data_IF_710892846223
#
_entry.id   IF_710892846223
#
_cell.length_a   1.000
_cell.length_b   1.000
_cell.length_c   1.000
_cell.angle_alpha   90.00
_cell.angle_beta   90.00
_cell.angle_gamma   90.00
#
_symmetry.space_group_name_H-M   'P 1'
#
loop_
_entity.id
_entity.type
_entity.pdbx_description
1 polymer ?
#
# COMPACT_ATOMS: atom_id res chain seq x y z
N UNK A 1 -12.02 -3.35 8.77
CA UNK A 1 -11.56 -3.29 10.13
C UNK A 1 -10.76 -3.33 11.14
N UNK A 2 -10.05 -4.74 10.24
CA UNK A 2 -8.76 -4.97 10.79
C UNK A 2 -7.15 -4.33 10.79
N UNK A 3 -7.82 -3.93 9.62
CA UNK A 3 -6.85 -2.30 8.79
C UNK A 3 -6.96 -1.51 10.29
N UNK A 4 -8.48 -1.53 10.30
CA UNK A 4 -7.88 -0.05 11.02
C UNK A 4 -7.75 0.04 12.84
N UNK A 5 -7.84 -1.08 12.77
CA UNK A 5 -6.97 -1.79 14.07
C UNK A 5 -5.83 -2.19 14.16
N UNK A 6 -5.06 -2.57 13.12
CA UNK A 6 -3.65 -2.14 12.45
C UNK A 6 -3.15 -0.85 12.69
N UNK A 7 -3.58 0.07 12.54
CA UNK A 7 -3.19 1.14 12.35
C UNK A 7 -3.25 2.26 13.37
N UNK A 8 -4.08 1.87 14.60
CA UNK A 8 -4.23 2.42 15.67
C UNK A 8 -3.58 1.73 16.75
N UNK A 9 -2.96 0.33 16.52
CA UNK A 9 -1.59 -0.34 16.91
C UNK A 9 -1.01 0.07 16.78
N UNK A 10 -0.46 0.27 15.76
CA UNK A 10 0.83 0.71 15.05
C UNK A 10 1.55 2.21 15.88
N UNK A 11 0.10 3.14 15.83
CA UNK A 11 0.04 4.11 16.39
C UNK A 11 0.49 4.29 17.91
N UNK A 12 -0.25 3.07 18.64
CA UNK A 12 -0.12 3.39 19.81
C UNK A 12 1.69 2.48 20.24
N UNK A 13 2.02 1.84 19.50
CA UNK A 13 3.32 1.10 19.04
C UNK A 13 4.21 2.40 19.32
N UNK A 14 4.14 3.33 17.94
CA UNK A 14 5.20 4.04 17.85
C UNK A 14 6.09 4.87 18.60
N UNK A 15 5.31 5.13 19.70
CA UNK A 15 6.60 6.08 20.41
C UNK A 15 7.53 5.65 21.05
N UNK A 16 7.06 4.15 21.20
CA UNK A 16 7.85 3.21 21.90
C UNK A 16 9.07 2.96 21.06
N UNK A 17 8.62 2.39 19.94
CA UNK A 17 9.13 2.07 18.90
C UNK A 17 10.56 3.20 18.32
N UNK A 18 9.70 4.27 18.64
CA UNK A 18 11.05 5.35 18.08
C UNK A 18 11.88 5.52 18.90
N UNK A 19 11.58 5.43 19.86
CA UNK A 19 12.60 5.66 21.12
C UNK A 19 13.83 4.26 21.14
N UNK A 20 13.32 3.19 20.40
CA UNK A 20 13.98 1.84 20.57
C UNK A 20 14.65 2.34 19.32
N UNK A 21 14.39 2.06 17.72
CA UNK A 21 14.77 2.02 16.92
C UNK A 21 15.01 2.17 15.99
N UNK A 22 14.73 4.01 15.60
CA UNK A 22 13.89 4.38 15.26
C UNK A 22 14.36 4.07 13.22
N UNK A 23 15.30 3.77 13.35
CA UNK A 23 16.31 3.84 11.86
C UNK A 23 16.07 2.27 11.57
N UNK A 24 15.65 1.77 12.23
CA UNK A 24 15.82 -0.26 11.67
C UNK A 24 14.27 -0.37 10.96
N UNK A 25 13.27 1.00 11.60
CA UNK A 25 12.03 0.72 11.46
C UNK A 25 11.69 1.03 9.93
N UNK A 26 11.75 -0.12 8.95
CA UNK A 26 11.26 0.44 7.69
C UNK A 26 10.01 -0.46 7.48
N UNK A 27 9.04 0.87 6.85
CA UNK A 27 7.62 0.23 6.78
C UNK A 27 7.80 -1.03 6.06
N UNK A 28 7.04 -2.14 6.56
CA UNK A 28 7.34 -3.22 5.64
C UNK A 28 6.42 -3.45 4.73
N UNK A 29 5.50 -2.26 4.86
CA UNK A 29 4.36 -2.38 3.40
C UNK A 29 3.90 -1.69 2.81
N UNK A 30 3.68 -1.31 1.63
CA UNK A 30 3.45 -0.27 1.30
C UNK A 30 2.05 -0.42 0.84
N UNK A 31 1.45 0.30 0.94
CA UNK A 31 -0.38 1.10 1.22
C UNK A 31 -0.14 1.56 -0.24
N UNK A 32 -1.04 1.46 -1.06
CA UNK A 32 -1.64 1.09 -2.51
C UNK A 32 -3.14 1.80 -2.50
N UNK A 33 -3.80 3.20 -2.00
CA UNK A 33 -5.08 3.13 -2.11
C UNK A 33 -5.61 3.48 -3.32
N UNK A 34 -7.24 3.16 -3.82
CA UNK A 34 -7.58 3.25 -4.60
C UNK A 34 -9.36 3.32 -4.01
N UNK A 35 -9.43 4.99 -4.50
CA UNK A 35 -10.88 5.41 -4.16
C UNK A 35 -11.74 5.26 -5.71
N UNK A 36 -13.01 5.29 -5.08
CA UNK A 36 -14.12 4.78 -5.47
C UNK A 36 -14.02 5.17 -6.59
N UNK A 37 -13.54 6.10 -7.47
CA UNK A 37 -13.47 6.31 -9.00
C UNK A 37 -12.25 5.52 -9.57
N UNK A 38 -11.52 4.99 -9.21
CA UNK A 38 -10.48 4.62 -9.33
C UNK A 38 -8.92 5.25 -9.23
N UNK A 39 -9.01 6.00 -8.80
CA UNK A 39 -7.80 7.33 -8.50
C UNK A 39 -6.89 6.64 -7.30
N UNK A 40 -5.25 6.37 -7.68
CA UNK A 40 -4.73 5.67 -6.93
C UNK A 40 -3.85 6.61 -6.30
N UNK A 41 -3.80 6.30 -4.95
CA UNK A 41 -3.20 7.25 -3.85
C UNK A 41 -2.31 6.51 -3.15
N UNK A 42 -1.41 7.35 -3.10
CA UNK A 42 0.00 6.15 -1.98
C UNK A 42 0.87 7.70 -1.64
N UNK A 43 0.78 7.78 -0.30
CA UNK A 43 1.14 8.35 1.15
C UNK A 43 0.54 10.10 0.71
N UNK A 44 -0.63 9.65 -0.06
CA UNK A 44 -1.45 10.84 0.17
C UNK A 44 -1.73 11.60 -1.09
N UNK A 45 -0.57 10.89 -2.13
CA UNK A 45 -0.61 11.69 -3.41
C UNK A 45 -1.11 10.84 -4.72
N UNK A 46 -2.08 11.50 -5.28
CA UNK A 46 -2.88 11.26 -6.23
C UNK A 46 -1.46 10.54 -7.57
N UNK A 47 -1.56 9.32 -8.13
CA UNK A 47 -0.71 8.86 -9.00
C UNK A 47 -1.15 8.13 -9.87
N UNK A 48 -0.45 8.62 -11.44
CA UNK A 48 -1.43 8.06 -12.20
C UNK A 48 -0.41 6.71 -12.93
N UNK A 49 -0.55 5.78 -13.59
CA UNK A 49 -0.59 4.88 -13.67
C UNK A 49 1.25 4.75 -14.07
N UNK A 50 1.53 5.42 -14.76
CA UNK A 50 2.97 5.38 -14.92
C UNK A 50 3.88 5.51 -13.80
N UNK A 51 3.02 6.96 -13.26
CA UNK A 51 4.14 6.87 -11.73
C UNK A 51 4.03 5.55 -10.73
N UNK A 52 2.96 5.03 -10.54
CA UNK A 52 2.77 3.98 -9.70
C UNK A 52 3.77 2.73 -10.37
N UNK A 53 3.88 2.79 -11.32
CA UNK A 53 4.70 1.27 -12.28
C UNK A 53 6.36 1.63 -11.36
N UNK A 54 6.31 3.23 -11.42
CA UNK A 54 7.69 3.50 -11.24
C UNK A 54 8.55 3.34 -10.32
N UNK A 55 6.88 3.70 -9.15
CA UNK A 55 7.06 3.85 -7.38
C UNK A 55 7.59 2.35 -7.04
N UNK A 56 6.54 1.57 -7.90
CA UNK A 56 6.66 -0.11 -7.70
C UNK A 56 7.95 -0.34 -8.13
N UNK A 57 8.37 -0.16 -9.17
CA UNK A 57 9.69 -0.70 -9.45
C UNK A 57 10.91 -0.14 -8.78
N UNK A 58 10.99 0.55 -8.23
CA UNK A 58 12.08 1.28 -7.81
C UNK A 58 11.89 1.11 -6.50
N UNK A 59 10.49 0.15 -5.71
CA UNK A 59 10.50 -0.35 -4.65
C UNK A 59 10.99 -1.82 -4.42
N UNK A 60 11.05 -2.23 -5.77
CA UNK A 60 11.05 -3.59 -6.02
C UNK A 60 12.63 -3.88 -6.12
N UNK A 61 13.35 -2.68 -6.50
CA UNK A 61 14.72 -2.84 -6.35
C UNK A 61 15.21 -2.44 -4.95
N UNK A 62 14.82 -1.19 -4.33
CA UNK A 62 15.51 -0.94 -3.67
C UNK A 62 14.89 -1.82 -1.68
N UNK A 63 13.70 -2.36 -1.78
CA UNK A 63 13.33 -3.04 -0.98
C UNK A 63 12.91 -4.54 -1.24
N UNK A 64 13.45 -5.15 -1.48
CA UNK A 64 13.65 -6.62 -2.04
C UNK A 64 12.88 -7.08 -0.54
N UNK A 65 11.77 -7.80 -0.97
CA UNK A 65 10.73 -8.54 0.08
C UNK A 65 9.20 -7.43 0.34
N UNK A 66 9.65 -6.73 0.04
CA UNK A 66 8.67 -5.52 0.32
C UNK A 66 6.87 -5.74 -0.18
N UNK A 67 6.55 -5.71 0.99
CA UNK A 67 4.80 -6.48 0.88
C UNK A 67 3.82 -5.16 0.54
N UNK A 68 3.36 -5.60 -0.76
CA UNK A 68 2.49 -4.09 -1.53
C UNK A 68 1.16 -4.77 -0.73
N UNK A 69 -0.08 -3.52 -0.28
CA UNK A 69 -1.27 -3.94 0.55
C UNK A 69 -2.30 -2.44 -0.59
N UNK A 70 -2.99 -2.96 -1.02
CA UNK A 70 -4.26 -2.64 -2.28
C UNK A 70 -5.13 -2.68 -1.34
N UNK A 71 -5.62 -1.17 -0.41
CA UNK A 71 -6.69 -0.87 -0.28
C UNK A 71 -7.39 -0.29 -1.11
N UNK A 72 -8.82 -0.49 -1.42
CA UNK A 72 -9.81 -0.61 -1.99
C UNK A 72 -11.09 -0.20 -1.70
N UNK A 73 -11.90 0.58 -2.26
CA UNK A 73 -12.28 1.19 -1.79
C UNK A 73 -13.90 0.28 -2.15
N UNK A 74 -14.53 -0.21 -1.43
CA UNK A 74 -15.74 -1.24 -1.72
C UNK A 74 -16.54 -1.05 -3.07
N UNK A 75 -16.55 0.19 -3.55
CA UNK A 75 -17.45 0.31 -4.43
C UNK A 75 -16.82 0.53 -6.00
N UNK A 76 -15.21 0.40 -5.45
CA UNK A 76 -14.45 0.79 -6.92
C UNK A 76 -14.63 -0.92 -7.59
N UNK A 77 -14.42 -0.23 -8.79
CA UNK A 77 -14.89 -1.42 -10.38
C UNK A 77 -13.52 -2.36 -9.93
N UNK A 78 -13.47 -3.26 -10.11
CA UNK A 78 -12.29 -4.53 -9.84
C UNK A 78 -11.20 -4.51 -10.87
N UNK A 79 -11.75 -3.61 -12.10
CA UNK A 79 -10.78 -3.76 -12.79
C UNK A 79 -9.71 -2.89 -12.56
N UNK A 80 -10.24 -1.64 -11.94
CA UNK A 80 -9.29 -1.07 -11.25
C UNK A 80 -8.38 -1.64 -10.19
N UNK A 81 -8.89 -2.53 -9.68
CA UNK A 81 -7.79 -3.08 -8.87
C UNK A 81 -7.19 -4.37 -10.18
N UNK A 82 -7.74 -4.83 -10.70
CA UNK A 82 -6.90 -5.86 -11.47
C UNK A 82 -5.35 -4.94 -12.16
N UNK A 83 -5.92 -3.78 -12.75
CA UNK A 83 -4.58 -2.61 -13.01
C UNK A 83 -3.74 -2.57 -11.67
N UNK A 84 -3.99 -1.87 -10.50
CA UNK A 84 -2.73 -2.20 -9.86
C UNK A 84 -2.09 -3.20 -9.43
N UNK A 85 -3.00 -4.53 -9.76
CA UNK A 85 -2.22 -5.74 -9.77
C UNK A 85 -0.83 -6.07 -10.42
N UNK A 86 -1.79 -5.92 -12.03
CA UNK A 86 -0.97 -6.17 -12.92
C UNK A 86 0.56 -5.22 -12.96
N UNK A 87 0.84 -3.80 -12.21
CA UNK A 87 1.55 -3.28 -12.64
C UNK A 87 2.13 -3.65 -11.35
N UNK A 88 1.96 -4.30 -10.21
CA UNK A 88 2.62 -4.64 -9.35
C UNK A 88 3.56 -5.90 -10.11
N UNK A 89 2.67 -6.97 -11.00
CA UNK A 89 3.33 -7.87 -11.37
C UNK A 89 4.59 -7.24 -12.73
N UNK A 90 4.16 -6.31 -13.27
CA UNK A 90 5.08 -5.77 -14.09
C UNK A 90 6.26 -5.39 -13.23
N UNK A 91 6.52 -5.12 -12.14
CA UNK A 91 7.30 -4.10 -11.28
C UNK A 91 8.49 -5.55 -10.87
N UNK A 92 7.60 -6.57 -10.60
CA UNK A 92 8.55 -7.52 -10.15
C UNK A 92 7.82 -7.92 -8.86
N UNK A 93 6.66 -7.72 -8.22
CA UNK A 93 6.17 -7.96 -6.81
C UNK A 93 5.15 -8.53 -6.86
N UNK A 94 5.25 -9.54 -5.96
CA UNK A 94 4.24 -10.59 -6.27
C UNK A 94 3.54 -10.67 -5.01
N UNK A 95 4.24 -10.10 -4.09
CA UNK A 95 3.78 -10.16 -2.86
C UNK A 95 2.66 -9.22 -2.46
N UNK A 96 1.58 -9.57 -2.62
CA UNK A 96 0.36 -7.97 -2.28
C UNK A 96 -1.33 -8.33 -1.42
N UNK A 97 -1.57 -7.98 -1.37
CA UNK A 97 -2.56 -7.96 -0.16
C UNK A 97 -4.00 -7.62 -1.17
N UNK A 98 -4.81 -7.51 -0.88
CA UNK A 98 -6.12 -6.39 -1.82
C UNK A 98 -6.68 -6.67 -0.46
N UNK A 99 -7.45 -5.23 0.14
CA UNK A 99 -8.12 -5.54 1.30
C UNK A 99 -9.00 -4.11 0.99
N UNK A 100 -10.48 -4.44 0.92
CA UNK A 100 -11.30 -3.33 0.87
C UNK A 100 -11.32 -2.26 2.48
N UNK A 101 -11.75 -0.94 2.15
CA UNK A 101 -11.57 -0.43 3.29
C UNK A 101 -13.09 0.43 3.74
N UNK A 102 -14.35 0.33 2.56
CA UNK A 102 -15.36 0.80 2.65
C UNK A 102 -16.21 0.66 3.67
N UNK A 103 -15.35 -0.30 4.09
CA UNK A 103 -16.84 -1.21 5.25
C UNK A 103 -16.33 -0.70 6.82
N UNK A 104 -16.04 0.04 6.82
CA UNK A 104 -15.30 0.83 8.17
C UNK A 104 -16.07 2.01 8.44
#
# INVERSE_FOLDING_TARGET
>A
TRFEQEDRELDVVLPSASEAQPMTVQPEELFVNIAEDGRIFVGGKVLGEEELLRLLEQTAVNRVGQSVIIRADERVQFSYVALVMNLCNQAGIFDYTVATKGDV
#
